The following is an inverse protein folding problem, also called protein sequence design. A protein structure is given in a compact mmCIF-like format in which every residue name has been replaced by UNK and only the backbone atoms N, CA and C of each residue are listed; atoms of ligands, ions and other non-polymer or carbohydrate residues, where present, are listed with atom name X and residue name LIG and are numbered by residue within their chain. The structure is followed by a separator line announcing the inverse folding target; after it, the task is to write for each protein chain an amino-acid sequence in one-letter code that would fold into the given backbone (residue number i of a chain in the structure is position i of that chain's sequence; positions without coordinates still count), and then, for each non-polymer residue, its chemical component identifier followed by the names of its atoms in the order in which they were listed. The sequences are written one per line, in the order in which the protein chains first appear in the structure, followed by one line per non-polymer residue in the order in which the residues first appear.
data_IF_173080929267
#
_entry.id   IF_173080929267
#
_cell.length_a   1.000
_cell.length_b   1.000
_cell.length_c   1.000
_cell.angle_alpha   90.00
_cell.angle_beta   90.00
_cell.angle_gamma   90.00
#
_symmetry.space_group_name_H-M   'P 1'
#
loop_
_entity.id
_entity.type
_entity.pdbx_description
1 polymer ?
#
# COMPACT_ATOMS: atom_id res chain seq x y z
N UNK A 1 1.53 -15.17 -8.87
CA UNK A 1 2.70 -16.15 -8.70
C UNK A 1 1.93 -17.41 -8.80
N UNK A 2 1.02 -17.86 -8.46
CA UNK A 2 0.84 -19.41 -8.43
C UNK A 2 0.71 -19.97 -9.69
N UNK A 3 0.21 -19.77 -9.98
CA UNK A 3 -0.19 -19.68 -11.79
C UNK A 3 0.66 -19.54 -12.63
N UNK A 4 1.41 -18.50 -12.44
CA UNK A 4 2.16 -18.35 -13.34
C UNK A 4 3.48 -19.84 -13.37
N UNK A 5 3.90 -19.84 -12.10
CA UNK A 5 5.02 -20.72 -12.07
C UNK A 5 4.71 -22.15 -12.21
N UNK A 6 2.98 -22.54 -12.13
CA UNK A 6 2.56 -23.62 -12.90
C UNK A 6 2.71 -23.79 -14.53
N UNK A 7 2.52 -22.50 -15.38
CA UNK A 7 2.78 -22.58 -16.67
C UNK A 7 3.79 -21.91 -17.03
N UNK A 8 4.87 -22.18 -16.21
CA UNK A 8 6.54 -22.41 -16.36
C UNK A 8 6.97 -23.75 -16.37
N UNK A 9 6.11 -24.76 -15.59
CA UNK A 9 6.67 -26.41 -15.35
C UNK A 9 6.64 -26.71 -14.09
N UNK A 10 6.22 -25.86 -13.12
CA UNK A 10 6.36 -25.95 -11.73
C UNK A 10 5.43 -26.81 -11.54
N UNK A 11 6.04 -28.77 -10.77
CA UNK A 11 4.84 -29.41 -10.87
C UNK A 11 4.52 -29.74 -9.09
N UNK A 12 5.06 -29.12 -8.17
CA UNK A 12 5.35 -28.52 -6.95
C UNK A 12 3.85 -29.04 -6.65
N UNK A 13 3.66 -28.75 -5.56
CA UNK A 13 2.55 -28.52 -4.43
C UNK A 13 2.52 -27.07 -4.30
N UNK A 14 2.52 -25.61 -4.33
CA UNK A 14 2.37 -24.75 -4.61
C UNK A 14 1.55 -24.18 -3.98
N UNK A 15 1.74 -23.30 -2.57
CA UNK A 15 0.80 -22.79 -1.89
C UNK A 15 1.18 -21.12 -1.23
N UNK A 16 -0.06 -20.12 -1.82
CA UNK A 16 0.17 -19.29 -1.72
C UNK A 16 0.24 -18.75 -0.10
N UNK A 17 1.28 -18.22 0.40
CA UNK A 17 1.33 -17.67 1.48
C UNK A 17 1.43 -16.50 1.72
N UNK A 18 0.56 -15.88 2.93
CA UNK A 18 0.61 -14.45 2.44
C UNK A 18 1.30 -13.75 3.92
N UNK A 19 1.41 -12.37 4.35
CA UNK A 19 2.00 -11.72 4.83
C UNK A 19 0.71 -11.30 6.13
N UNK A 20 0.95 -10.72 7.20
CA UNK A 20 0.24 -10.01 8.52
C UNK A 20 0.45 -8.81 8.67
N UNK A 21 -0.31 -7.58 8.91
CA UNK A 21 -0.14 -6.52 9.29
C UNK A 21 -0.38 -6.55 11.00
N UNK A 22 0.54 -5.76 11.87
CA UNK A 22 0.03 -5.62 13.11
C UNK A 22 -0.52 -4.28 13.59
N UNK A 23 -1.35 -4.68 14.09
CA UNK A 23 -3.07 -3.73 14.06
C UNK A 23 -3.11 -3.31 15.61
N UNK A 24 -2.30 -3.42 16.49
CA UNK A 24 -1.98 -2.79 17.36
C UNK A 24 -1.17 -1.46 16.85
N UNK A 25 -0.27 -1.35 16.03
CA UNK A 25 0.53 -0.32 15.74
C UNK A 25 -0.22 0.01 14.42
N UNK A 26 -1.07 -0.34 13.30
CA UNK A 26 -1.28 0.09 11.85
C UNK A 26 -2.87 -0.18 12.41
N UNK A 27 -3.50 1.02 12.78
CA UNK A 27 -5.20 0.98 13.22
C UNK A 27 -5.64 2.25 13.26
N UNK A 28 -7.07 2.98 12.96
CA UNK A 28 -7.40 3.97 12.51
C UNK A 28 -7.09 5.16 13.42
N UNK A 29 -6.63 4.87 14.98
CA UNK A 29 -6.58 5.41 16.22
C UNK A 29 -5.94 6.59 16.20
N UNK A 30 -4.23 6.65 15.42
CA UNK A 30 -3.78 7.72 15.10
C UNK A 30 -4.39 8.85 14.05
N UNK A 31 -5.69 9.03 13.78
CA UNK A 31 -6.22 9.72 12.93
C UNK A 31 -6.47 11.48 13.47
N UNK A 32 -5.72 12.26 13.42
CA UNK A 32 -5.73 13.42 13.84
C UNK A 32 -6.19 14.32 12.48
N UNK A 33 -7.00 14.43 11.35
CA UNK A 33 -7.00 15.14 10.24
C UNK A 33 -7.72 16.30 10.74
N UNK A 34 -7.74 17.29 10.32
CA UNK A 34 -8.22 18.68 10.62
C UNK A 34 -8.76 19.76 9.63
N UNK A 35 -7.78 19.16 8.15
CA UNK A 35 -8.18 20.36 7.29
C UNK A 35 -8.69 19.65 5.91
N UNK A 36 -8.77 20.39 5.10
CA UNK A 36 -10.39 20.43 4.13
C UNK A 36 -9.16 19.22 2.92
N UNK A 37 -8.42 19.98 3.19
CA UNK A 37 -6.89 19.42 1.92
C UNK A 37 -7.38 17.58 1.49
N UNK A 38 -7.36 17.49 0.23
CA UNK A 38 -6.43 15.98 0.06
C UNK A 38 -5.64 15.61 0.48
N UNK A 39 -5.24 14.15 1.79
CA UNK A 39 -3.88 14.15 1.74
C UNK A 39 -3.89 12.79 1.16
N UNK A 40 -2.92 12.69 -0.25
CA UNK A 40 -2.49 11.48 -1.13
C UNK A 40 -0.86 11.07 -0.30
N UNK A 41 -0.60 10.15 -0.31
CA UNK A 41 0.57 9.39 1.08
C UNK A 41 1.43 8.30 0.00
N UNK A 42 2.20 8.38 -0.27
CA UNK A 42 3.09 7.41 -0.85
C UNK A 42 3.84 6.85 0.21
N UNK A 43 4.52 5.53 0.58
CA UNK A 43 5.46 5.07 1.15
C UNK A 43 6.38 4.06 0.74
N UNK A 44 7.45 4.28 1.22
CA UNK A 44 8.61 3.53 0.14
C UNK A 44 9.37 3.87 0.29
N UNK A 45 11.30 2.77 -0.72
CA UNK A 45 12.00 3.64 -0.56
C UNK A 45 11.95 4.63 -1.80
N UNK A 46 12.74 5.25 -1.88
CA UNK A 46 12.75 6.80 -2.47
C UNK A 46 14.18 6.37 -3.81
N UNK A 47 13.83 5.66 -4.94
CA UNK A 47 14.48 4.87 -6.08
C UNK A 47 13.56 5.23 -6.84
N UNK A 48 14.39 4.96 -8.52
CA UNK A 48 13.99 5.06 -9.41
C UNK A 48 12.89 3.96 -10.08
N UNK A 49 13.19 2.90 -9.52
CA UNK A 49 12.73 1.64 -9.98
C UNK A 49 10.91 1.70 -8.97
N UNK A 50 10.52 2.68 -8.35
CA UNK A 50 9.69 2.50 -7.62
C UNK A 50 8.62 3.40 -8.13
N UNK A 51 8.99 4.12 -9.22
CA UNK A 51 8.10 5.32 -10.64
C UNK A 51 7.34 5.91 -9.71
N UNK A 52 7.80 6.36 -8.71
CA UNK A 52 7.75 8.28 -7.85
C UNK A 52 7.13 9.09 -8.88
N UNK A 53 7.76 9.18 -9.53
CA UNK A 53 7.78 10.66 -10.64
C UNK A 53 6.09 10.54 -10.96
N UNK A 54 5.25 9.70 -11.19
CA UNK A 54 3.89 9.30 -11.40
C UNK A 54 3.43 10.02 -10.11
N UNK A 55 3.77 9.35 -9.11
CA UNK A 55 3.04 10.27 -7.90
C UNK A 55 3.29 11.78 -8.10
N UNK A 56 4.73 12.11 -8.19
CA UNK A 56 4.71 13.27 -7.80
C UNK A 56 4.39 14.79 -8.88
N UNK A 57 4.05 14.40 -9.81
CA UNK A 57 3.63 14.77 -10.99
C UNK A 57 1.93 14.85 -11.28
N UNK A 58 1.30 14.14 -10.33
CA UNK A 58 -0.29 14.10 -10.51
C UNK A 58 -0.67 15.44 -10.34
N UNK A 59 -1.50 15.87 -11.23
CA UNK A 59 -2.13 17.16 -10.68
C UNK A 59 -3.70 16.95 -10.41
N UNK A 60 -3.42 17.06 -8.74
CA UNK A 60 -4.85 16.73 -8.11
C UNK A 60 -5.13 17.75 -7.39
N UNK A 61 -6.41 18.58 -7.58
CA UNK A 61 -6.72 19.86 -7.12
C UNK A 61 -7.13 19.82 -5.61
N UNK A 62 -6.78 20.98 -4.49
CA UNK A 62 -6.79 21.19 -3.04
C UNK A 62 -6.01 19.74 -2.61
N UNK A 63 -4.77 19.57 -3.04
CA UNK A 63 -3.93 18.22 -2.43
C UNK A 63 -3.20 18.74 -1.61
N UNK A 64 -2.43 17.95 -0.79
CA UNK A 64 -1.08 17.82 -0.36
C UNK A 64 -0.78 16.24 -0.55
N UNK A 65 1.00 16.13 -1.15
CA UNK A 65 1.59 15.08 -1.51
C UNK A 65 2.64 14.70 -0.29
N UNK A 66 2.19 13.44 0.33
CA UNK A 66 3.47 13.68 1.29
C UNK A 66 4.04 12.04 0.86
N UNK A 67 5.48 12.07 1.11
CA UNK A 67 6.51 10.80 0.65
C UNK A 67 7.03 10.69 1.59
N UNK A 68 6.66 9.35 2.30
CA UNK A 68 7.40 8.57 3.63
C UNK A 68 8.39 7.72 3.19
N UNK A 69 9.49 7.87 3.56
CA UNK A 69 10.40 6.78 3.17
C UNK A 69 11.94 7.53 3.16
N UNK A 70 13.08 6.49 2.23
CA UNK A 70 13.95 7.31 2.23
C UNK A 70 15.14 6.53 1.34
N UNK A 71 16.10 6.87 0.44
CA UNK A 71 16.54 6.15 -0.57
C UNK A 71 17.16 7.25 -1.98
N UNK A 72 18.16 6.45 -2.46
CA UNK A 72 19.27 7.43 -3.32
C UNK A 72 18.76 8.55 -4.13
N UNK A 73 17.41 8.46 -4.42
CA UNK A 73 16.92 9.58 -4.55
C UNK A 73 16.33 10.75 -4.50
N UNK A 74 16.32 10.33 -3.01
CA UNK A 74 15.33 11.52 -2.25
C UNK A 74 15.95 13.12 -2.29
N UNK A 75 17.36 13.60 -2.10
CA UNK A 75 17.69 14.95 -2.69
C UNK A 75 17.17 15.27 -4.17
N UNK A 76 17.49 14.47 -4.74
CA UNK A 76 17.27 14.23 -6.52
C UNK A 76 16.01 15.41 -6.38
N UNK A 77 14.71 14.12 -6.19
CA UNK A 77 13.21 14.54 -5.91
C UNK A 77 13.04 15.53 -4.88
N UNK A 78 13.80 15.68 -3.90
CA UNK A 78 13.45 17.32 -2.96
C UNK A 78 13.67 18.34 -4.12
N UNK A 79 14.44 18.48 -4.88
CA UNK A 79 14.56 19.58 -5.13
C UNK A 79 13.94 20.00 -6.75
N UNK A 80 13.12 18.89 -7.40
CA UNK A 80 12.81 18.67 -8.67
C UNK A 80 11.35 19.10 -8.41
N UNK A 81 10.93 18.16 -7.19
CA UNK A 81 9.46 18.74 -6.63
C UNK A 81 8.92 19.04 -5.31
N UNK A 82 9.40 20.27 -5.08
CA UNK A 82 9.53 21.20 -3.86
C UNK A 82 8.02 21.01 -2.95
N UNK A 83 6.62 20.72 -4.20
CA UNK A 83 5.50 21.17 -3.63
C UNK A 83 5.07 19.45 -2.65
N UNK A 84 6.02 18.44 -3.08
CA UNK A 84 6.21 17.25 -2.24
C UNK A 84 6.62 17.27 -0.86
N UNK A 85 6.06 16.82 0.34
CA UNK A 85 6.78 17.09 1.21
C UNK A 85 7.17 15.54 1.55
N UNK A 86 8.50 16.03 1.37
CA UNK A 86 9.48 14.63 1.78
C UNK A 86 9.80 14.18 3.72
N UNK A 87 9.21 13.64 4.06
CA UNK A 87 9.26 13.21 5.89
C UNK A 87 10.06 12.40 6.39
N UNK A 88 10.65 12.02 5.32
CA UNK A 88 12.08 11.16 5.39
C UNK A 88 11.61 9.60 6.22
N UNK A 89 12.38 8.78 6.52
CA UNK A 89 12.04 7.26 7.05
C UNK A 89 11.20 7.41 8.44
N UNK A 90 10.21 6.80 8.29
CA UNK A 90 9.25 6.03 9.71
C UNK A 90 8.95 5.14 9.60
N UNK A 91 8.97 4.97 10.95
CA UNK A 91 8.58 3.00 11.75
C UNK A 91 7.36 3.26 12.26
N UNK A 92 6.99 2.38 12.79
CA UNK A 92 5.86 1.98 14.00
C UNK A 92 5.05 2.97 14.13
N UNK A 93 4.18 3.74 15.02
CA UNK A 93 3.66 4.62 15.38
C UNK A 93 3.54 5.89 14.30
N UNK A 94 4.77 6.22 14.35
CA UNK A 94 5.04 7.49 13.36
C UNK A 94 4.64 7.42 12.10
N UNK A 95 5.11 5.81 11.76
CA UNK A 95 4.38 5.31 10.08
C UNK A 95 3.01 5.65 10.22
N UNK A 96 2.38 4.87 10.97
CA UNK A 96 1.16 4.06 11.59
C UNK A 96 0.11 6.01 11.22
N UNK A 97 0.84 7.01 11.78
CA UNK A 97 0.20 8.34 12.09
C UNK A 97 0.07 8.63 10.35
N UNK A 98 0.83 8.59 9.58
CA UNK A 98 0.85 9.26 8.24
C UNK A 98 -0.38 8.27 7.64
N UNK A 99 -0.52 6.95 7.25
CA UNK A 99 -1.39 6.29 6.90
C UNK A 99 -2.61 6.31 7.61
N UNK A 100 -3.11 6.74 8.86
CA UNK A 100 -4.34 6.69 9.38
C UNK A 100 -4.35 8.63 8.75
N UNK A 101 -4.09 9.67 8.36
CA UNK A 101 -4.07 10.72 8.10
C UNK A 101 -4.31 11.11 6.80
N UNK A 102 -3.63 9.83 6.13
CA UNK A 102 -4.41 9.81 4.50
C UNK A 102 -5.48 9.92 4.11
N UNK A 103 -5.99 10.19 2.99
CA UNK A 103 -7.18 10.45 2.67
C UNK A 103 -6.67 9.01 1.57
N UNK A 104 -6.20 8.99 0.59
CA UNK A 104 -5.49 8.05 -0.38
C UNK A 104 -4.28 7.92 -0.47
N UNK A 105 -3.59 6.29 -0.27
CA UNK A 105 -2.54 5.67 -0.52
C UNK A 105 -2.08 5.33 -1.97
N UNK A 106 -1.36 6.02 -2.53
CA UNK A 106 -0.90 6.05 -3.64
C UNK A 106 -0.04 5.37 -3.69
N UNK A 107 -0.10 4.32 -4.82
CA UNK A 107 0.95 3.14 -4.86
C UNK A 107 1.74 2.95 -6.63
N UNK A 108 2.82 4.25 -6.72
CA UNK A 108 2.70 4.15 -8.22
C UNK A 108 3.83 3.00 -8.56
N UNK A 109 4.18 2.28 -8.19
CA UNK A 109 5.04 0.85 -8.44
C UNK A 109 4.56 -0.15 -9.42
N UNK A 110 4.86 -0.59 -11.09
CA UNK A 110 4.55 -1.09 -11.45
C UNK A 110 5.13 -2.56 -11.76
N UNK A 111 6.62 -2.68 -10.24
CA UNK A 111 6.40 -3.72 -10.44
C UNK A 111 6.61 -4.50 -8.60
N UNK A 112 5.83 -5.19 -8.14
CA UNK A 112 6.02 -5.60 -6.91
C UNK A 112 5.90 -6.97 -6.51
N UNK A 113 6.63 -7.56 -5.23
CA UNK A 113 6.28 -9.14 -5.40
C UNK A 113 4.70 -9.47 -4.30
N UNK A 114 4.73 -8.34 -3.37
CA UNK A 114 3.48 -8.15 -2.10
C UNK A 114 3.18 -6.92 -1.85
N UNK A 115 3.92 -6.06 -1.53
CA UNK A 115 3.62 -4.42 -1.18
C UNK A 115 3.06 -4.49 0.28
N UNK A 116 3.48 -4.74 1.16
CA UNK A 116 3.49 -4.89 2.80
C UNK A 116 2.47 -3.35 2.89
N UNK A 117 3.12 -2.26 2.20
CA UNK A 117 2.66 -0.85 2.92
C UNK A 117 1.14 -0.70 1.99
N UNK A 118 0.83 -1.71 2.02
CA UNK A 118 -0.35 -1.52 1.22
C UNK A 118 -1.28 -1.77 2.10
N UNK A 119 -1.41 -3.41 2.78
CA UNK A 119 -1.94 -3.71 4.06
C UNK A 119 -2.07 -3.25 5.23
N UNK A 120 -1.13 -2.40 5.38
CA UNK A 120 -0.66 -0.98 6.66
C UNK A 120 -1.50 0.05 6.40
N UNK A 121 -1.87 0.38 5.00
CA UNK A 121 -2.72 1.61 4.72
C UNK A 121 -3.62 1.05 5.35
N UNK A 122 -4.45 0.00 4.56
CA UNK A 122 -5.33 -0.14 4.80
C UNK A 122 -6.08 -0.92 5.87
N UNK A 123 -5.18 -1.10 6.92
CA UNK A 123 -5.30 -1.45 8.19
C UNK A 123 -5.71 -0.08 9.05
N UNK A 124 -5.04 0.99 8.44
CA UNK A 124 -5.18 2.53 9.25
C UNK A 124 -6.70 2.60 8.82
N UNK A 125 -7.41 2.14 7.51
CA UNK A 125 -8.44 2.44 6.84
C UNK A 125 -8.05 3.36 5.95
N UNK A 126 -6.95 3.47 5.20
CA UNK A 126 -7.21 4.19 4.20
C UNK A 126 -6.80 3.46 2.53
N UNK A 127 -7.61 3.86 1.95
CA UNK A 127 -7.98 2.99 1.16
C UNK A 127 -6.54 3.14 -0.28
N UNK A 128 -6.58 2.14 -1.33
CA UNK A 128 -5.30 1.69 -1.92
C UNK A 128 -5.68 2.54 -3.17
N UNK A 129 -5.00 2.96 -3.76
CA UNK A 129 -4.94 3.83 -5.62
C UNK A 129 -3.71 3.45 -6.22
N UNK A 130 -3.68 2.17 -7.07
CA UNK A 130 -2.25 1.43 -7.76
C UNK A 130 -2.69 1.21 -8.98
N UNK A 131 -1.67 0.48 -10.16
CA UNK A 131 -1.73 0.02 -11.24
C UNK A 131 -2.51 -1.59 -11.12
N UNK A 132 -2.61 -1.75 -12.00
CA UNK A 132 -3.42 -3.00 -12.27
C UNK A 132 -2.18 -4.31 -12.89
N UNK A 133 -1.23 -4.29 -11.37
CA UNK A 133 0.33 -5.06 -11.85
C UNK A 133 -0.06 -5.62 -10.47
N UNK A 134 0.75 -6.79 -10.73
CA UNK A 134 1.64 -7.61 -9.92
C UNK A 134 1.90 -7.37 -8.56
N UNK A 135 1.16 -7.87 -7.09
CA UNK A 135 1.30 -6.78 -6.26
C UNK A 135 0.07 -6.14 -5.74
N UNK A 136 -0.43 -5.46 -6.46
CA UNK A 136 -1.50 -5.01 -6.29
C UNK A 136 -2.67 -5.56 -6.63
N UNK A 137 -2.75 -6.67 -7.48
CA UNK A 137 -4.01 -7.58 -7.81
C UNK A 137 -4.28 -8.47 -6.87
N UNK A 138 -3.56 -9.38 -6.29
CA UNK A 138 -3.25 -9.72 -4.95
C UNK A 138 -3.66 -9.40 -3.98
N UNK A 139 -3.73 -7.83 -3.69
CA UNK A 139 -3.88 -7.05 -2.17
C UNK A 139 -5.07 -6.07 -2.22
N UNK A 140 -5.14 -6.11 -3.00
CA UNK A 140 -6.27 -4.62 -3.62
C UNK A 140 -7.92 -5.17 -3.73
N UNK A 141 -8.71 -5.51 -3.07
CA UNK A 141 -9.86 -5.77 -3.49
C UNK A 141 -10.56 -4.30 -3.90
N UNK A 142 -11.40 -4.53 -5.38
CA UNK A 142 -11.69 -3.38 -5.79
C UNK A 142 -13.26 -2.94 -5.19
N UNK A 143 -13.17 -1.63 -5.27
CA UNK A 143 -14.30 -1.40 -4.68
C UNK A 143 -14.59 -1.44 -3.18
N UNK A 144 -13.83 -2.11 -2.27
CA UNK A 144 -13.65 -2.12 -0.69
C UNK A 144 -12.28 -1.66 -0.50
N UNK A 145 -10.88 -2.11 -0.39
CA UNK A 145 -9.75 -1.50 -0.06
C UNK A 145 -9.00 -0.48 -0.85
N UNK A 146 -9.54 -0.67 -2.33
CA UNK A 146 -9.13 0.31 -2.71
C UNK A 146 -9.55 0.34 -4.50
N UNK A 147 -8.75 0.74 -5.55
CA UNK A 147 -9.29 0.85 -7.22
C UNK A 147 -7.62 0.93 -8.03
N UNK A 148 -7.43 -0.21 -8.65
CA UNK A 148 -6.78 -0.58 -9.31
C UNK A 148 -7.24 0.15 -11.12
N UNK A 149 -6.14 1.10 -11.43
CA UNK A 149 -6.33 1.81 -12.54
C UNK A 149 -4.95 2.38 -13.27
N UNK A 150 -5.25 2.41 -14.65
CA UNK A 150 -4.16 2.25 -15.63
C UNK A 150 -4.01 3.70 -15.68
N UNK A 151 -4.65 4.53 -15.07
CA UNK A 151 -4.76 6.04 -14.61
C UNK A 151 -4.81 5.90 -13.21
N UNK A 152 -3.82 6.45 -12.86
CA UNK A 152 -3.63 6.91 -11.33
C UNK A 152 -4.69 7.88 -10.46
N UNK A 153 -4.87 8.97 -11.40
CA UNK A 153 -5.80 9.99 -10.96
C UNK A 153 -7.60 9.14 -10.99
N UNK A 154 -7.96 7.95 -11.78
CA UNK A 154 -9.26 7.50 -11.95
C UNK A 154 -8.98 6.58 -10.47
N UNK A 155 -8.07 6.11 -10.25
CA UNK A 155 -8.08 5.40 -8.93
C UNK A 155 -7.94 6.07 -8.14
N UNK A 156 -7.64 6.87 -7.87
CA UNK A 156 -7.80 8.17 -6.37
C UNK A 156 -9.03 9.06 -6.40
N UNK A 157 -9.66 9.33 -7.51
CA UNK A 157 -11.21 9.72 -7.11
C UNK A 157 -11.77 8.57 -6.95
N UNK A 158 -11.73 7.19 -7.40
CA UNK A 158 -12.55 6.44 -6.63
C UNK A 158 -11.97 6.29 -5.49
N UNK A 159 -11.20 6.20 -4.86
CA UNK A 159 -10.95 5.68 -3.40
C UNK A 159 -11.24 6.55 -2.70
N UNK A 160 -11.43 7.95 -3.02
CA UNK A 160 -12.11 9.34 -2.06
C UNK A 160 -13.45 8.83 -2.05
N UNK A 161 -14.16 7.98 -2.49
CA UNK A 161 -15.21 8.05 -2.51
C UNK A 161 -15.86 6.33 -1.39
N UNK A 162 -14.76 5.59 -1.06
CA UNK A 162 -14.87 4.59 -0.35
C UNK A 162 -14.95 4.94 1.13
N UNK A 163 -15.62 4.60 1.98
CA UNK A 163 -16.09 4.66 3.84
C UNK A 163 -14.36 4.02 4.26
N UNK A 164 -14.25 4.43 5.12
CA UNK A 164 -13.23 3.79 5.44
C UNK A 164 -13.38 2.65 6.41
N UNK A 165 -14.34 2.44 6.92
CA UNK A 165 -15.16 1.27 7.99
C UNK A 165 -15.03 0.13 6.83
N UNK A 166 -15.53 -0.09 5.82
CA UNK A 166 -15.25 -0.88 4.65
C UNK A 166 -14.01 -1.35 4.36
N UNK A 167 -12.78 -0.56 4.10
CA UNK A 167 -11.42 -0.63 3.89
C UNK A 167 -11.07 -1.37 5.47
N UNK A 168 -11.40 -0.58 6.16
CA UNK A 168 -10.74 -1.47 7.69
C UNK A 168 -11.94 -3.35 7.66
N UNK A 169 -12.09 -3.10 7.25
CA UNK A 169 -13.25 -4.80 7.49
C UNK A 169 -12.86 -5.40 6.57
N UNK A 170 -12.79 -5.55 5.42
CA UNK A 170 -12.25 -6.10 4.41
C UNK A 170 -10.37 -6.03 4.35
N UNK A 171 -9.94 -5.59 5.40
CA UNK A 171 -8.51 -6.01 5.75
C UNK A 171 -8.09 -7.11 6.56
N UNK A 172 -9.45 -7.14 7.75
CA UNK A 172 -8.79 -8.10 8.52
C UNK A 172 -8.17 -9.40 8.40
N UNK A 173 -8.44 -9.87 7.27
CA UNK A 173 -7.96 -11.40 6.80
C UNK A 173 -6.39 -10.84 6.14
N UNK A 174 -6.03 -9.85 6.41
CA UNK A 174 -4.45 -9.77 6.57
C UNK A 174 -3.78 -9.70 8.03
N UNK A 175 -4.23 -10.89 8.80
CA UNK A 175 -3.63 -11.20 10.09
C UNK A 175 -1.75 -11.92 9.95
N UNK A 176 -1.42 -11.87 10.76
CA UNK A 176 -0.56 -12.65 11.09
C UNK A 176 -0.35 -14.15 12.00
N UNK A 177 -1.33 -13.86 12.67
CA UNK A 177 -2.52 -15.56 13.03
C UNK A 177 -2.70 -15.98 11.74
N UNK A 178 -3.44 -15.49 10.58
CA UNK A 178 -3.93 -16.23 9.56
C UNK A 178 -2.75 -16.69 8.79
N UNK A 179 -1.77 -15.21 8.28
CA UNK A 179 -0.53 -15.87 7.91
C UNK A 179 0.31 -17.23 8.40
N UNK A 180 0.28 -17.47 9.92
CA UNK A 180 0.84 -18.44 10.72
C UNK A 180 0.10 -19.63 10.39
N UNK A 181 -1.57 -19.67 10.25
CA UNK A 181 -2.21 -20.76 9.92
C UNK A 181 -1.69 -21.39 8.96
N UNK A 182 -1.36 -20.63 7.61
CA UNK A 182 -1.75 -21.24 6.38
C UNK A 182 -0.09 -21.95 6.59
N UNK A 183 0.47 -21.37 7.10
CA UNK A 183 2.22 -22.13 7.48
C UNK A 183 2.14 -23.60 8.04
N UNK A 184 1.43 -22.85 8.89
CA UNK A 184 1.91 -23.99 10.03
C UNK A 184 1.04 -25.40 9.43
N UNK A 185 -0.43 -25.32 8.59
CA UNK A 185 -1.03 -26.38 8.21
C UNK A 185 -0.93 -26.96 7.23
N UNK A 186 0.89 -26.37 6.53
CA UNK A 186 1.20 -27.02 4.79
C UNK A 186 2.34 -27.76 5.60
N UNK A 187 2.72 -27.38 6.90
CA UNK A 187 4.22 -28.64 7.20
C UNK A 187 4.23 -29.83 7.12
N UNK A 188 4.98 -29.90 6.58
CA UNK A 188 5.06 -31.79 6.56
C UNK A 188 5.75 -32.28 7.74
N UNK A 189 5.91 -33.17 8.48
CA UNK A 189 6.55 -33.74 9.59
C UNK A 189 7.97 -34.53 8.61
N UNK A 190 8.86 -33.90 9.22
CA UNK A 190 10.62 -34.43 8.70
C UNK A 190 10.12 -36.03 9.50
N UNK A 191 10.75 -36.89 8.08
CA UNK A 191 10.57 -38.16 8.38
C UNK A 191 12.27 -38.72 9.20
#
# INVERSE_FOLDING_TARGET
MVKHLKDHGFDGQLISWTRGVDRSIFNPGQRQKNNDKIQLLCVGRVSKEKNLEEFFQLEFPNCDKIMVGDGPMMETYRDLYPEVEFVGFKTGLDLAYYYANADVFVFPSRWETFGIVMIEAMACGTPVAAYPCQGPIDVVEIGKTGYLDTDLKNAIDNCLTLPRDIVLENTKKWSWNQAWAIFRNHLIPCK
#
